data_IF_067827060471
#
_entry.id   IF_067827060471
#
_cell.length_a   1.000
_cell.length_b   1.000
_cell.length_c   1.000
_cell.angle_alpha   90.00
_cell.angle_beta   90.00
_cell.angle_gamma   90.00
#
_symmetry.space_group_name_H-M   'P 1'
#
loop_
_entity.id
_entity.type
_entity.pdbx_description
1 polymer ?
#
# COMPACT_ATOMS: atom_id res chain seq x y z
N UNK A 1 -2.73 1.31 -42.20
CA UNK A 1 -1.71 0.37 -42.24
C UNK A 1 -2.31 -0.38 -41.42
N UNK A 2 -2.77 -1.77 -41.95
CA UNK A 2 -3.70 -2.38 -40.65
C UNK A 2 -2.53 -3.52 -40.63
N UNK A 3 -2.44 -3.85 -39.03
CA UNK A 3 -1.79 -4.91 -38.12
C UNK A 3 -2.17 -6.47 -38.94
N UNK A 4 -1.18 -7.24 -39.43
CA UNK A 4 -1.54 -8.70 -39.87
C UNK A 4 -1.68 -9.26 -38.57
N UNK A 5 -2.47 -10.38 -38.81
CA UNK A 5 -3.42 -11.38 -37.59
C UNK A 5 -2.11 -11.86 -36.70
N UNK A 6 -0.88 -12.22 -37.28
CA UNK A 6 0.35 -12.84 -36.85
C UNK A 6 0.82 -11.73 -35.78
N UNK A 7 0.72 -10.46 -36.05
CA UNK A 7 0.97 -9.16 -35.05
C UNK A 7 0.29 -8.46 -34.03
N UNK A 8 -1.17 -9.73 -34.12
CA UNK A 8 -2.22 -8.64 -33.48
C UNK A 8 -2.19 -10.05 -32.50
N UNK A 9 -1.85 -11.11 -32.39
CA UNK A 9 -1.48 -12.84 -31.77
C UNK A 9 -0.22 -12.83 -30.75
N UNK A 10 0.71 -12.02 -31.81
CA UNK A 10 1.81 -11.62 -30.58
C UNK A 10 1.81 -10.76 -29.37
N UNK A 11 0.78 -9.48 -29.78
CA UNK A 11 0.79 -8.32 -29.24
C UNK A 11 -0.28 -9.02 -28.06
N UNK A 12 -1.38 -9.90 -28.29
CA UNK A 12 -2.18 -10.18 -27.37
C UNK A 12 -1.41 -11.20 -26.29
N UNK A 13 -0.48 -12.29 -26.83
CA UNK A 13 -0.08 -13.10 -26.12
C UNK A 13 1.52 -12.30 -25.43
N UNK A 14 2.12 -10.94 -25.77
CA UNK A 14 2.84 -10.66 -24.63
C UNK A 14 2.44 -9.63 -23.52
N UNK A 15 0.67 -9.05 -23.98
CA UNK A 15 -0.40 -8.24 -22.91
C UNK A 15 -0.53 -9.31 -21.34
N UNK A 16 -0.82 -10.72 -22.01
CA UNK A 16 -0.75 -11.77 -21.45
C UNK A 16 0.24 -12.48 -20.62
N UNK A 17 1.15 -12.24 -20.91
CA UNK A 17 2.36 -12.78 -19.96
C UNK A 17 3.07 -11.74 -19.09
N UNK A 18 2.45 -10.78 -19.00
CA UNK A 18 2.81 -9.47 -17.72
C UNK A 18 2.33 -9.90 -16.73
N UNK A 19 2.54 -11.30 -16.13
CA UNK A 19 1.83 -11.32 -14.89
C UNK A 19 3.39 -11.28 -13.72
N UNK A 20 3.25 -9.67 -13.22
CA UNK A 20 4.32 -8.92 -12.77
C UNK A 20 3.98 -10.27 -11.59
N UNK A 21 4.89 -11.03 -11.08
CA UNK A 21 4.94 -12.02 -10.06
C UNK A 21 4.94 -10.86 -8.89
N UNK A 22 3.97 -10.48 -8.00
CA UNK A 22 4.12 -9.46 -6.89
C UNK A 22 5.08 -10.22 -6.09
N UNK A 23 6.55 -10.48 -5.69
CA UNK A 23 7.09 -10.97 -4.57
C UNK A 23 7.04 -9.86 -3.69
N UNK A 24 6.51 -10.22 -2.54
CA UNK A 24 6.43 -9.49 -1.63
C UNK A 24 7.65 -9.34 -0.86
N UNK A 25 7.95 -8.04 -0.42
CA UNK A 25 9.42 -7.92 0.49
C UNK A 25 8.87 -8.05 2.19
N UNK A 26 10.00 -8.65 2.56
CA UNK A 26 9.65 -8.64 4.33
C UNK A 26 10.43 -7.20 4.75
N UNK A 27 9.19 -7.62 5.51
CA UNK A 27 9.44 -5.34 6.38
C UNK A 27 8.46 -5.49 7.17
N UNK A 28 8.70 -3.96 8.26
CA UNK A 28 7.78 -4.32 9.37
C UNK A 28 7.14 -3.29 9.19
N UNK A 29 5.72 -3.08 10.02
CA UNK A 29 4.47 -2.43 9.61
C UNK A 29 4.15 -1.81 11.53
N UNK A 30 3.85 -0.54 11.64
CA UNK A 30 3.21 0.24 12.72
C UNK A 30 2.43 0.62 12.23
N UNK A 31 1.26 1.28 12.98
CA UNK A 31 0.23 2.11 13.37
C UNK A 31 0.81 3.43 14.12
N UNK A 32 -0.18 4.66 13.66
CA UNK A 32 -0.12 5.87 14.47
C UNK A 32 -1.35 5.58 14.99
N UNK A 33 -0.72 6.58 16.54
CA UNK A 33 -2.40 5.88 17.68
C UNK A 33 -3.70 7.07 17.19
N UNK A 34 -2.91 8.03 16.63
CA UNK A 34 -4.03 9.36 16.61
C UNK A 34 -4.76 9.41 14.65
N UNK A 35 -5.39 7.86 14.63
CA UNK A 35 -5.83 7.58 13.25
C UNK A 35 -6.56 6.44 13.26
N UNK A 36 -8.08 6.60 14.04
CA UNK A 36 -9.16 5.52 14.27
C UNK A 36 -9.67 4.89 13.26
N UNK A 37 -10.02 5.98 12.55
CA UNK A 37 -10.91 5.33 11.30
C UNK A 37 -10.18 5.83 10.03
N UNK A 38 -9.01 6.57 9.82
CA UNK A 38 -8.91 7.38 8.71
C UNK A 38 -7.31 7.85 8.83
N UNK A 39 -6.53 8.22 8.20
CA UNK A 39 -5.16 8.67 8.48
C UNK A 39 -5.28 10.72 9.24
N UNK A 40 -3.98 10.79 8.78
CA UNK A 40 -4.00 12.80 9.32
C UNK A 40 -4.28 13.58 8.40
N UNK A 41 -5.08 14.41 8.65
CA UNK A 41 -5.25 15.82 7.44
C UNK A 41 -3.66 16.34 7.18
N UNK A 42 -3.08 16.44 7.87
CA UNK A 42 -1.63 16.57 7.76
C UNK A 42 -0.48 15.59 7.85
N UNK A 43 0.08 15.74 6.37
CA UNK A 43 1.19 14.53 5.54
C UNK A 43 2.54 15.31 4.84
N UNK A 44 3.42 14.66 4.66
CA UNK A 44 4.72 15.48 4.09
C UNK A 44 4.43 15.49 2.46
N UNK A 45 3.48 14.58 2.39
CA UNK A 45 3.24 14.88 0.97
C UNK A 45 2.03 15.93 0.34
N UNK A 46 1.45 17.07 1.51
CA UNK A 46 0.42 17.45 1.49
C UNK A 46 -0.59 17.57 0.74
N UNK A 47 -1.28 16.86 0.80
CA UNK A 47 -2.81 16.10 0.59
C UNK A 47 -3.82 16.98 1.62
N UNK A 48 -3.34 17.61 2.34
CA UNK A 48 -4.12 18.27 3.61
C UNK A 48 -5.12 16.83 4.21
N UNK A 49 -6.38 17.31 4.24
CA UNK A 49 -7.81 16.32 4.84
C UNK A 49 -8.21 15.18 3.80
N UNK A 50 -7.54 15.64 2.19
CA UNK A 50 -7.91 15.06 1.35
C UNK A 50 -7.00 13.49 1.70
N UNK A 51 -5.70 13.73 1.84
CA UNK A 51 -4.84 12.66 2.21
C UNK A 51 -5.28 11.67 3.66
N UNK A 52 -6.15 12.30 4.38
CA UNK A 52 -6.29 11.36 5.34
C UNK A 52 -7.26 10.40 4.96
N UNK A 53 -8.08 10.78 3.82
CA UNK A 53 -9.37 10.02 3.51
C UNK A 53 -9.52 9.27 1.76
N UNK A 54 -7.88 9.15 1.36
CA UNK A 54 -7.81 8.48 0.28
C UNK A 54 -7.70 7.31 -0.01
N UNK A 55 -8.35 6.47 -0.44
CA UNK A 55 -8.87 5.02 -0.51
C UNK A 55 -9.39 4.53 0.53
N UNK A 56 -10.23 5.49 1.31
CA UNK A 56 -11.16 5.73 2.64
C UNK A 56 -10.35 5.16 3.74
N UNK A 57 -8.96 6.07 3.73
CA UNK A 57 -8.42 5.92 4.76
C UNK A 57 -7.41 4.89 5.17
N UNK A 58 -7.24 4.09 4.16
CA UNK A 58 -6.17 3.06 3.93
C UNK A 58 -4.92 3.62 3.37
N UNK A 59 -3.82 3.93 4.29
CA UNK A 59 -3.14 5.39 4.48
C UNK A 59 -2.04 4.94 5.12
N UNK A 60 -0.61 5.18 4.40
CA UNK A 60 0.68 4.78 5.47
C UNK A 60 1.63 6.22 5.44
N UNK A 61 2.18 6.58 6.20
CA UNK A 61 3.73 6.96 6.30
C UNK A 61 4.36 5.94 5.77
N UNK A 62 5.56 6.29 5.36
CA UNK A 62 6.97 5.70 4.74
C UNK A 62 8.05 5.98 4.98
N UNK A 63 8.89 4.97 5.36
CA UNK A 63 10.27 5.60 5.24
C UNK A 63 11.06 5.89 3.62
N UNK A 64 11.76 4.96 3.72
CA UNK A 64 12.44 4.90 2.06
C UNK A 64 11.62 4.78 0.82
N UNK A 65 10.53 4.50 1.51
CA UNK A 65 9.55 4.16 0.21
C UNK A 65 9.18 6.13 -0.07
N UNK A 66 9.53 7.10 0.51
CA UNK A 66 9.18 8.46 0.66
C UNK A 66 9.74 8.93 -0.08
N UNK A 67 10.77 8.52 -0.59
CA UNK A 67 11.82 8.97 -1.43
C UNK A 67 11.57 10.68 -2.20
N UNK A 68 11.91 11.73 -0.35
CA UNK A 68 11.84 12.91 -0.80
C UNK A 68 10.58 13.48 -1.63
N UNK A 69 9.11 12.60 -1.52
CA UNK A 69 8.39 13.18 -2.12
C UNK A 69 7.60 12.31 -3.29
N UNK A 70 8.65 11.53 -3.99
CA UNK A 70 8.22 10.76 -4.79
C UNK A 70 7.38 9.69 -5.42
N UNK A 71 7.34 9.30 -3.41
CA UNK A 71 6.59 8.20 -3.51
C UNK A 71 5.38 8.62 -2.55
N UNK A 72 4.80 9.82 -3.30
CA UNK A 72 3.82 10.37 -2.47
C UNK A 72 2.33 10.44 -3.73
N UNK A 73 1.41 9.39 -2.45
CA UNK A 73 0.53 8.58 -3.91
C UNK A 73 0.79 7.14 -4.70
N UNK A 74 1.79 7.01 -4.31
CA UNK A 74 2.03 5.39 -4.51
C UNK A 74 1.45 4.47 -3.64
N UNK A 75 0.91 3.13 -4.13
CA UNK A 75 0.30 2.06 -3.67
C UNK A 75 0.79 1.15 -3.01
N UNK A 76 0.51 0.46 -2.16
CA UNK A 76 1.31 -0.81 -1.89
C UNK A 76 0.57 -1.68 -1.37
N UNK A 77 0.92 -2.96 -1.70
CA UNK A 77 0.01 -3.99 -0.94
C UNK A 77 0.75 -4.80 0.27
N UNK A 78 0.31 -4.71 1.62
CA UNK A 78 1.04 -4.91 2.59
C UNK A 78 0.08 -6.04 3.28
N UNK A 79 1.04 -7.11 3.68
CA UNK A 79 0.38 -8.21 4.02
C UNK A 79 0.84 -8.52 5.57
N UNK A 80 0.53 -9.03 6.49
CA UNK A 80 0.64 -9.65 8.13
C UNK A 80 1.07 -11.21 7.40
N UNK A 81 2.04 -11.76 7.98
CA UNK A 81 2.50 -13.21 7.87
C UNK A 81 2.45 -13.84 9.00
N UNK A 82 2.14 -13.18 10.07
CA UNK A 82 1.26 -14.57 11.38
C UNK A 82 -0.04 -14.95 10.89
N UNK A 83 0.15 -15.78 10.13
CA UNK A 83 -1.20 -16.98 10.55
C UNK A 83 -2.42 -17.16 11.39
N UNK A 84 -1.86 -16.32 12.56
CA UNK A 84 -2.58 -17.02 13.73
C UNK A 84 -3.73 -15.65 13.67
N UNK A 85 -3.34 -14.20 13.05
CA UNK A 85 -3.52 -13.13 13.56
C UNK A 85 -4.15 -12.39 12.27
N UNK A 86 -3.70 -12.70 11.00
CA UNK A 86 -3.45 -12.04 10.12
C UNK A 86 -4.35 -13.18 9.01
N UNK A 87 -5.09 -12.01 8.17
CA UNK A 87 -5.86 -12.23 6.83
C UNK A 87 -4.99 -12.38 5.57
N UNK A 88 -5.16 -13.42 4.89
CA UNK A 88 -4.34 -13.66 3.97
C UNK A 88 -4.36 -12.58 2.58
N UNK A 89 -5.43 -11.51 2.59
CA UNK A 89 -5.43 -10.57 1.65
C UNK A 89 -5.13 -9.19 2.51
N UNK A 90 -4.56 -9.19 3.36
CA UNK A 90 -4.10 -7.81 3.49
C UNK A 90 -4.47 -6.80 3.23
N UNK A 91 -3.87 -5.63 2.79
CA UNK A 91 -4.38 -4.12 2.66
C UNK A 91 -3.96 -3.64 1.53
N UNK A 92 -4.20 -2.49 0.68
CA UNK A 92 -3.60 -2.14 0.15
C UNK A 92 -4.01 -0.55 0.33
N UNK A 93 -2.60 0.23 0.77
CA UNK A 93 -2.25 1.97 1.28
C UNK A 93 -1.63 2.41 0.55
N UNK A 94 -2.07 3.55 0.33
CA UNK A 94 -1.75 4.85 -0.04
C UNK A 94 -0.50 5.71 0.64
N UNK A 95 0.72 6.36 -0.22
CA UNK A 95 1.71 6.41 0.72
C UNK A 95 1.08 8.57 0.59
N UNK A 96 1.01 8.77 2.09
CA UNK A 96 0.72 10.33 2.06
C UNK A 96 1.59 11.41 2.80
N UNK A 97 2.40 10.29 3.57
CA UNK A 97 3.27 11.41 4.51
C UNK A 97 4.63 10.03 4.59
N UNK A 98 5.44 11.08 5.66
CA UNK A 98 6.90 10.68 5.68
C UNK A 98 6.78 10.09 7.31
N UNK A 99 7.51 9.04 7.48
CA UNK A 99 7.62 8.28 8.86
C UNK A 99 8.68 7.38 8.78
N UNK A 100 9.55 6.61 9.70
CA UNK A 100 10.74 6.21 10.37
C UNK A 100 10.57 5.72 11.65
N UNK A 101 10.87 4.48 11.49
CA UNK A 101 11.23 3.91 13.04
C UNK A 101 11.94 2.84 13.24
N UNK A 102 12.49 2.10 13.80
CA UNK A 102 13.50 0.89 13.75
C UNK A 102 12.87 -0.40 12.85
N UNK A 103 13.66 -0.58 11.99
CA UNK A 103 13.31 -1.37 10.86
C UNK A 103 11.86 -1.37 10.50
N UNK A 104 11.12 -0.18 10.51
CA UNK A 104 10.10 0.18 10.05
C UNK A 104 9.65 0.62 8.54
N UNK A 105 9.38 0.18 7.56
CA UNK A 105 8.79 0.43 6.10
C UNK A 105 7.51 1.51 6.36
N UNK A 106 6.49 1.03 6.93
CA UNK A 106 5.29 1.42 6.88
C UNK A 106 4.89 1.80 8.30
N UNK A 107 3.99 3.08 8.40
CA UNK A 107 3.72 3.81 9.49
C UNK A 107 2.05 3.72 9.29
N UNK A 108 1.15 2.89 9.47
CA UNK A 108 -0.12 2.98 8.73
C UNK A 108 -0.93 3.55 9.52
N UNK A 109 -1.99 3.98 8.74
CA UNK A 109 -3.43 4.11 9.73
C UNK A 109 -3.82 2.79 10.56
N UNK A 110 -4.72 3.35 11.69
CA UNK A 110 -4.61 2.16 12.52
C UNK A 110 -6.20 1.68 11.70
N UNK A 111 -6.94 1.95 11.50
CA UNK A 111 -7.62 1.56 10.23
C UNK A 111 -7.14 0.35 9.17
N UNK A 112 -5.81 0.60 8.47
CA UNK A 112 -5.11 -0.19 7.67
C UNK A 112 -4.69 -1.00 8.15
N UNK A 113 -3.93 -0.85 9.32
CA UNK A 113 -3.43 -1.87 10.19
C UNK A 113 -4.08 -2.56 10.51
N UNK A 114 -5.47 -2.81 11.47
CA UNK A 114 -6.32 -3.51 11.30
C UNK A 114 -7.19 -4.47 10.86
N UNK A 115 -7.21 -4.08 9.82
CA UNK A 115 -7.60 -4.59 8.11
C UNK A 115 -6.73 -5.83 7.60
N UNK A 116 -5.49 -5.65 8.40
CA UNK A 116 -5.15 -7.05 8.05
C UNK A 116 -4.94 -8.46 9.07
N UNK A 117 -5.82 -8.15 10.36
CA UNK A 117 -6.65 -8.81 11.01
C UNK A 117 -7.04 -9.63 10.18
N UNK A 118 -7.50 -11.28 11.10
CA UNK A 118 -8.68 -11.48 10.84
C UNK A 118 -10.07 -11.84 11.74
N UNK A 119 -9.66 -10.89 12.83
CA UNK A 119 -10.81 -10.28 13.37
C UNK A 119 -10.00 -9.47 14.31
N UNK A 120 -11.49 -8.50 14.49
CA UNK A 120 -11.02 -6.91 15.01
C UNK A 120 -10.19 -7.32 16.66
N UNK A 121 -10.03 -8.53 17.34
CA UNK A 121 -9.66 -8.69 18.46
C UNK A 121 -8.43 -9.71 18.78
N UNK A 122 -7.99 -9.95 17.23
CA UNK A 122 -6.36 -10.59 16.87
C UNK A 122 -5.50 -9.27 16.83
#
# INVERSE_FOLDING_TARGET
MALSLPSLLILLTTLLLTTEATTFIHSRAAYYPNSDEHGTDVGACGFGSFGATINGGDVSAASDLYRNGVGCGDCYQVRCTNSHYCSDKGVTVVITDQGSGPNTDFILSRRAFGRMAQTKDA
#
